data_IF_489525848672
#
_entry.id   IF_489525848672
#
_cell.length_a   1.000
_cell.length_b   1.000
_cell.length_c   1.000
_cell.angle_alpha   90.00
_cell.angle_beta   90.00
_cell.angle_gamma   90.00
#
_symmetry.space_group_name_H-M   'P 1'
#
loop_
_entity.id
_entity.type
_entity.pdbx_description
1 polymer ?
#
# COMPACT_ATOMS: atom_id res chain seq x y z
N UNK A 1 -6.26 0.43 -18.73
CA UNK A 1 -5.59 -0.77 -18.53
C UNK A 1 -4.62 -1.40 -17.81
N UNK A 2 -3.31 -0.61 -17.53
CA UNK A 2 -2.25 -0.21 -16.20
C UNK A 2 -2.44 -0.45 -14.95
N UNK A 3 -3.26 0.47 -14.67
CA UNK A 3 -3.96 0.82 -13.60
C UNK A 3 -4.78 0.53 -12.94
N UNK A 4 -5.97 -0.48 -14.05
CA UNK A 4 -6.85 -1.69 -13.36
C UNK A 4 -5.98 -2.73 -12.82
N UNK A 5 -5.14 -3.34 -12.89
CA UNK A 5 -4.33 -3.91 -12.76
C UNK A 5 -3.65 -3.99 -11.45
N UNK A 6 -2.67 -3.05 -11.59
CA UNK A 6 -2.31 -2.25 -9.81
C UNK A 6 -3.32 -2.44 -8.94
N UNK A 7 -4.51 -1.55 -9.26
CA UNK A 7 -6.01 -1.62 -8.01
C UNK A 7 -6.12 -2.83 -7.90
N UNK A 8 -6.27 -3.65 -8.78
CA UNK A 8 -6.48 -5.11 -8.40
C UNK A 8 -5.74 -6.13 -7.22
N UNK A 9 -4.08 -5.44 -7.84
CA UNK A 9 -3.31 -6.37 -6.88
C UNK A 9 -3.59 -5.56 -5.54
N UNK A 10 -3.62 -4.22 -5.34
CA UNK A 10 -3.65 -3.56 -3.93
C UNK A 10 -5.13 -4.17 -3.21
N UNK A 11 -5.92 -4.29 -4.00
CA UNK A 11 -7.08 -4.79 -3.21
C UNK A 11 -6.74 -6.46 -2.95
N UNK A 12 -6.08 -7.27 -3.50
CA UNK A 12 -6.31 -8.50 -3.06
C UNK A 12 -4.93 -8.07 -1.72
N UNK A 13 -4.05 -7.25 -1.62
CA UNK A 13 -3.08 -7.24 -0.57
C UNK A 13 -4.06 -6.47 1.00
N UNK A 14 -4.56 -5.70 0.27
CA UNK A 14 -6.05 -5.08 1.44
C UNK A 14 -6.31 -6.41 2.41
N UNK A 15 -6.76 -7.19 1.15
CA UNK A 15 -7.90 -8.37 1.61
C UNK A 15 -6.94 -9.43 2.28
N UNK A 16 -5.72 -10.01 2.22
CA UNK A 16 -4.59 -10.73 2.63
C UNK A 16 -4.10 -9.97 3.98
N UNK A 17 -4.03 -8.98 4.24
CA UNK A 17 -3.93 -8.46 5.46
C UNK A 17 -5.67 -8.41 6.40
N UNK A 18 -6.50 -8.42 5.51
CA UNK A 18 -8.07 -8.60 6.55
C UNK A 18 -7.80 -10.36 6.89
N UNK A 19 -7.03 -11.09 6.32
CA UNK A 19 -7.24 -12.45 6.56
C UNK A 19 -5.60 -12.51 7.99
N UNK A 20 -5.03 -11.59 8.11
CA UNK A 20 -3.93 -12.27 9.24
C UNK A 20 -4.47 -12.31 10.84
N UNK A 21 -4.09 -13.24 11.23
CA UNK A 21 -4.59 -13.85 12.55
C UNK A 21 -4.64 -12.31 13.42
N UNK A 22 -5.96 -12.33 14.42
CA UNK A 22 -5.88 -10.63 15.44
C UNK A 22 -4.40 -10.76 15.93
N UNK A 23 -3.92 -11.68 16.28
CA UNK A 23 -2.70 -11.70 17.25
C UNK A 23 -1.26 -11.18 16.77
N UNK A 24 -1.33 -11.35 15.11
CA UNK A 24 -0.09 -10.37 14.77
C UNK A 24 -0.74 -9.42 13.59
N UNK A 25 -1.85 -9.26 13.45
CA UNK A 25 -2.11 -7.92 12.43
C UNK A 25 -2.08 -6.82 13.34
N UNK A 26 -2.06 -6.26 14.34
CA UNK A 26 -1.25 -5.12 14.90
C UNK A 26 0.47 -4.56 14.01
N UNK A 27 1.02 -6.19 13.55
CA UNK A 27 2.70 -5.56 13.39
C UNK A 27 2.31 -5.36 11.71
N UNK A 28 1.34 -5.68 10.75
CA UNK A 28 0.72 -5.70 9.55
C UNK A 28 0.43 -4.32 9.27
N UNK A 29 -0.66 -3.93 10.52
CA UNK A 29 -1.27 -2.43 10.67
C UNK A 29 -0.35 -1.51 10.77
N UNK A 30 0.64 -1.47 11.32
CA UNK A 30 1.69 -0.26 11.44
C UNK A 30 2.72 -0.24 10.22
N UNK A 31 3.03 -1.38 9.98
CA UNK A 31 3.61 -1.03 8.40
C UNK A 31 2.70 -0.80 7.09
N UNK A 32 1.95 -0.93 7.40
CA UNK A 32 0.81 -0.44 6.23
C UNK A 32 0.56 1.16 6.78
N UNK A 33 0.33 1.62 7.63
CA UNK A 33 0.44 3.15 8.03
C UNK A 33 1.88 3.49 7.83
N UNK A 34 2.91 2.87 8.21
CA UNK A 34 4.12 3.79 7.69
C UNK A 34 4.51 3.36 6.26
N UNK A 35 3.74 2.71 5.55
CA UNK A 35 4.12 2.65 4.51
C UNK A 35 3.22 3.99 3.04
N UNK A 36 2.05 4.17 4.17
CA UNK A 36 1.23 5.30 3.48
C UNK A 36 1.79 6.90 4.14
N UNK A 37 2.26 6.91 4.76
CA UNK A 37 2.83 8.27 5.43
C UNK A 37 4.20 8.44 4.32
N UNK A 38 5.05 7.14 3.78
CA UNK A 38 6.13 7.29 3.02
C UNK A 38 5.65 7.89 2.07
N UNK A 39 4.34 7.10 1.52
CA UNK A 39 3.47 7.77 0.00
C UNK A 39 3.26 9.26 -0.08
N UNK A 40 3.12 9.76 1.35
CA UNK A 40 2.46 11.28 1.55
C UNK A 40 3.59 12.00 1.05
N UNK A 41 4.83 11.50 1.59
CA UNK A 41 5.94 12.34 1.64
C UNK A 41 6.53 12.12 0.42
N UNK A 42 6.38 10.84 -1.01
CA UNK A 42 6.97 10.59 -1.89
C UNK A 42 6.07 11.28 -2.80
N UNK A 43 4.64 11.37 -3.17
CA UNK A 43 3.89 11.89 -3.88
C UNK A 43 3.65 13.30 -3.81
N UNK A 44 3.61 13.71 -2.41
CA UNK A 44 3.08 15.47 -1.69
C UNK A 44 2.21 16.00 -2.58
N UNK A 45 1.69 16.29 -1.27
CA UNK A 45 0.31 16.95 -1.82
C UNK A 45 -0.94 16.63 -2.86
N UNK A 46 -2.23 16.89 -3.08
CA UNK A 46 -2.69 16.38 -4.25
C UNK A 46 -2.15 15.53 -5.39
N UNK A 47 -3.16 14.26 -5.76
CA UNK A 47 -1.95 13.29 -6.36
C UNK A 47 -3.05 12.44 -7.42
N UNK A 48 -2.77 12.21 -8.22
CA UNK A 48 -3.76 11.50 -9.23
C UNK A 48 -3.91 9.57 -8.93
N UNK A 49 -4.88 9.27 -8.89
CA UNK A 49 -4.72 7.25 -9.65
C UNK A 49 -3.50 6.73 -10.02
N UNK A 50 -3.44 7.41 -11.26
CA UNK A 50 -2.39 7.55 -12.19
C UNK A 50 -0.67 7.04 -12.06
N UNK A 51 -0.30 8.88 -11.21
CA UNK A 51 0.85 9.08 -10.34
C UNK A 51 1.42 8.03 -9.26
N UNK A 52 -0.34 7.54 -8.65
CA UNK A 52 0.21 6.53 -7.56
C UNK A 52 0.40 5.10 -8.36
N UNK A 53 -0.10 4.76 -9.44
CA UNK A 53 0.16 3.85 -10.16
C UNK A 53 1.60 3.54 -10.81
N UNK A 54 2.24 4.80 -11.09
CA UNK A 54 3.60 5.00 -11.77
C UNK A 54 4.80 4.84 -10.78
N UNK A 55 4.34 5.01 -9.86
CA UNK A 55 5.47 5.42 -8.98
C UNK A 55 5.05 4.13 -7.95
N UNK A 56 4.11 2.98 -8.05
CA UNK A 56 4.33 1.74 -7.86
C UNK A 56 4.78 0.87 -9.02
N UNK A 57 4.93 1.25 -10.30
CA UNK A 57 5.06 0.25 -11.18
C UNK A 57 7.13 0.81 -11.28
N UNK A 58 7.41 2.08 -10.91
CA UNK A 58 8.90 2.32 -10.58
C UNK A 58 9.94 1.76 -9.58
N UNK A 59 9.10 0.96 -8.48
CA UNK A 59 9.44 0.10 -7.84
C UNK A 59 9.20 0.72 -6.69
N UNK A 60 8.82 -0.33 -5.35
CA UNK A 60 8.60 -0.68 -4.39
C UNK A 60 9.38 -0.93 -3.30
N UNK A 61 10.91 -0.74 -3.75
CA UNK A 61 12.04 -1.48 -2.76
C UNK A 61 12.22 -0.82 -1.49
N UNK A 62 11.46 0.21 -1.34
CA UNK A 62 11.54 0.95 0.06
C UNK A 62 10.94 0.29 0.62
N UNK A 63 9.86 -0.01 0.54
CA UNK A 63 8.91 -0.74 1.66
C UNK A 63 9.28 -1.79 2.39
N UNK A 64 10.84 -2.70 1.86
CA UNK A 64 11.13 -3.98 2.66
C UNK A 64 11.88 -3.00 3.68
N UNK A 65 12.80 -2.14 3.71
CA UNK A 65 13.79 -1.69 4.92
C UNK A 65 12.62 -0.67 5.75
N UNK A 66 11.61 0.07 5.40
CA UNK A 66 10.49 0.25 6.13
C UNK A 66 9.73 -0.79 7.13
N UNK A 67 9.53 -1.82 6.28
CA UNK A 67 8.85 -3.20 7.17
C UNK A 67 9.40 -3.51 8.00
N UNK A 68 10.76 -4.02 7.60
CA UNK A 68 11.59 -3.95 8.73
C UNK A 68 12.08 -3.29 10.15
N UNK A 69 12.36 -1.84 9.68
CA UNK A 69 12.64 -1.12 11.11
C UNK A 69 11.12 -0.50 11.65
N UNK A 70 9.84 -1.04 11.13
CA UNK A 70 9.12 -0.86 11.63
C UNK A 70 8.64 -1.97 12.57
N UNK A 71 8.74 -3.05 12.46
CA UNK A 71 8.29 -4.06 13.02
C UNK A 71 9.60 -5.30 13.03
N UNK A 72 10.96 -4.58 14.01
CA UNK A 72 11.92 -6.07 13.38
C UNK A 72 11.81 -7.25 14.27
N UNK A 73 10.83 -7.38 15.25
CA UNK A 73 10.51 -8.71 15.86
C UNK A 73 9.28 -9.28 15.21
N UNK A 74 8.99 -8.69 14.25
CA UNK A 74 7.92 -9.62 13.35
C UNK A 74 7.97 -10.04 11.66
N UNK A 75 9.00 -10.87 11.56
CA UNK A 75 8.99 -11.08 9.97
C UNK A 75 7.83 -11.33 8.86
N UNK A 76 7.19 -11.66 9.85
CA UNK A 76 5.36 -12.09 8.62
C UNK A 76 5.25 -10.76 8.30
N UNK A 77 4.81 -9.56 9.13
CA UNK A 77 4.45 -8.50 8.57
C UNK A 77 5.41 -7.68 7.64
N UNK A 78 6.91 -8.22 7.06
CA UNK A 78 7.59 -7.66 6.16
C UNK A 78 7.15 -8.20 4.54
N UNK A 79 6.52 -9.26 4.74
CA UNK A 79 5.65 -9.13 3.40
C UNK A 79 5.39 -8.13 2.67
N UNK A 80 5.94 -7.89 1.66
CA UNK A 80 5.40 -6.31 0.70
C UNK A 80 4.37 -6.54 0.04
N UNK A 81 4.04 -7.71 -0.65
CA UNK A 81 3.27 -8.02 -1.57
C UNK A 81 1.86 -7.84 -0.55
N UNK A 82 1.35 -7.71 0.94
CA UNK A 82 0.38 -7.45 1.42
C UNK A 82 0.49 -6.22 1.78
N UNK A 83 1.77 -5.59 2.57
CA UNK A 83 1.43 -4.41 3.12
C UNK A 83 1.66 -3.05 2.69
N UNK A 84 2.52 -3.55 1.35
CA UNK A 84 2.59 -2.43 0.28
C UNK A 84 1.67 -2.59 -0.24
N UNK A 85 1.36 -3.90 -0.85
CA UNK A 85 -0.58 -3.46 -1.71
C UNK A 85 -1.78 -3.22 -0.35
N UNK A 86 -1.61 -3.16 0.02
CA UNK A 86 -2.39 -2.98 1.64
C UNK A 86 -2.60 -1.53 1.35
N UNK A 87 -1.12 -0.38 1.60
CA UNK A 87 -0.87 0.37 2.05
C UNK A 87 -1.49 1.67 0.51
N UNK A 88 -1.35 0.93 -0.80
CA UNK A 88 -1.41 1.49 -1.69
C UNK A 88 -2.91 1.63 -2.01
N UNK A 89 -3.44 0.20 -1.38
CA UNK A 89 -5.15 0.21 -1.94
C UNK A 89 -5.77 1.34 -1.09
N UNK A 90 -5.23 1.76 0.62
CA UNK A 90 -5.54 2.70 1.49
C UNK A 90 -5.34 4.20 0.74
N UNK A 91 -4.27 4.56 0.43
CA UNK A 91 -3.79 5.28 -0.11
C UNK A 91 -4.31 6.09 -1.37
N UNK A 92 -4.91 5.27 -2.49
CA UNK A 92 -5.81 5.48 -3.68
C UNK A 92 -6.89 5.95 -3.37
N UNK A 93 -7.72 5.56 -2.14
CA UNK A 93 -8.80 6.91 -1.72
C UNK A 93 -8.63 8.20 -1.74
N UNK A 94 -7.50 8.78 -1.31
CA UNK A 94 -7.36 9.94 -1.51
C UNK A 94 -6.91 10.70 -2.40
N UNK A 95 -6.91 9.83 -3.74
CA UNK A 95 -6.61 10.25 -5.21
C UNK A 95 -7.48 11.04 -5.71
N UNK A 96 -7.49 12.62 -6.06
CA UNK A 96 -8.14 13.30 -6.55
C UNK A 96 -9.26 13.12 -7.47
N UNK A 97 -8.45 11.81 -8.32
CA UNK A 97 -9.78 11.53 -9.46
C UNK A 97 -10.57 10.16 -8.69
N UNK A 98 -9.88 9.93 -7.66
CA UNK A 98 -11.05 8.81 -6.97
C UNK A 98 -12.82 8.62 -7.59
N UNK A 99 -13.23 8.23 -8.29
CA UNK A 99 -14.08 7.83 -8.43
C UNK A 99 -14.43 6.10 -8.03
N UNK A 100 -13.37 5.82 -7.41
CA UNK A 100 -13.64 4.17 -6.78
C UNK A 100 -13.70 3.50 -8.01
N UNK A 101 -12.48 3.25 -8.75
CA UNK A 101 -12.26 2.75 -10.02
C UNK A 101 -12.64 2.61 -11.20
N UNK A 102 -14.00 3.42 -11.35
CA UNK A 102 -14.80 3.58 -12.34
C UNK A 102 -14.25 4.96 -13.30
N UNK A 103 -13.24 5.02 -13.99
CA UNK A 103 -13.38 5.98 -14.69
C UNK A 103 -14.64 6.38 -15.86
N UNK A 104 -14.93 6.93 -16.08
CA UNK A 104 -16.37 7.54 -17.03
C UNK A 104 -15.46 7.94 -17.99
#
# INVERSE_FOLDING_TARGET
MRSEIAFFQWEQGQRRLQTVPAAQRRAFERVCERIVDELRRRLGGAFTSSELAELYDTGTDWCLPLAVATAPENPAAWDVSIVADAAFARYAREAVDFAGGRRR
#
